data_IF_108046853400
#
_entry.id   IF_108046853400
#
_cell.length_a   1.000
_cell.length_b   1.000
_cell.length_c   1.000
_cell.angle_alpha   90.00
_cell.angle_beta   90.00
_cell.angle_gamma   90.00
#
_symmetry.space_group_name_H-M   'P 1'
#
loop_
_entity.id
_entity.type
_entity.pdbx_description
1 polymer ?
2 non-polymer ?
3 water ?
#
# COMPACT_ATOMS: atom_id res chain seq x y z
N UNK A 1 21.20 -1.23 -7.59
CA UNK A 1 21.43 -1.84 -6.30
C UNK A 1 22.89 -1.76 -5.88
N UNK A 2 23.29 -2.66 -4.99
CA UNK A 2 24.65 -2.69 -4.48
C UNK A 2 24.97 -4.13 -4.22
N UNK A 3 26.26 -4.46 -4.23
CA UNK A 3 26.66 -5.85 -4.03
C UNK A 3 26.24 -6.30 -2.64
N UNK A 4 26.23 -5.36 -1.70
CA UNK A 4 25.85 -5.70 -0.33
C UNK A 4 24.37 -6.06 -0.27
N UNK A 5 23.52 -5.23 -0.87
CA UNK A 5 22.09 -5.50 -0.87
C UNK A 5 21.83 -6.83 -1.53
N UNK A 6 22.51 -7.03 -2.66
CA UNK A 6 22.44 -8.31 -3.35
C UNK A 6 22.69 -9.45 -2.36
N UNK A 7 23.84 -9.43 -1.69
CA UNK A 7 24.20 -10.48 -0.74
C UNK A 7 23.16 -10.61 0.37
N UNK A 8 22.60 -9.49 0.80
CA UNK A 8 21.62 -9.49 1.89
C UNK A 8 20.32 -10.17 1.44
N UNK A 9 19.82 -9.80 0.26
CA UNK A 9 18.66 -10.47 -0.31
C UNK A 9 18.85 -11.99 -0.40
N UNK A 10 20.03 -12.41 -0.82
CA UNK A 10 20.27 -13.82 -1.04
C UNK A 10 20.33 -14.60 0.27
N UNK A 11 20.90 -13.98 1.31
CA UNK A 11 20.86 -14.60 2.64
C UNK A 11 19.41 -14.68 3.13
N UNK A 12 18.63 -13.65 2.84
CA UNK A 12 17.22 -13.61 3.26
C UNK A 12 16.42 -14.73 2.62
N UNK A 13 16.64 -14.95 1.32
CA UNK A 13 15.96 -16.04 0.64
C UNK A 13 16.30 -17.38 1.26
N UNK A 14 17.58 -17.56 1.58
CA UNK A 14 18.05 -18.76 2.24
C UNK A 14 17.28 -18.99 3.55
N UNK A 15 17.17 -17.94 4.35
CA UNK A 15 16.42 -17.96 5.60
C UNK A 15 14.97 -18.31 5.37
N UNK A 16 14.39 -17.75 4.31
CA UNK A 16 13.00 -18.01 3.97
C UNK A 16 12.78 -19.49 3.67
N UNK A 17 13.69 -20.08 2.90
CA UNK A 17 13.64 -21.51 2.61
C UNK A 17 13.76 -22.35 3.88
N UNK A 18 14.71 -22.01 4.74
CA UNK A 18 14.86 -22.70 6.02
C UNK A 18 13.56 -22.66 6.81
N UNK A 19 12.96 -21.47 6.90
CA UNK A 19 11.74 -21.27 7.67
C UNK A 19 10.58 -22.11 7.14
N UNK A 20 10.46 -22.18 5.82
CA UNK A 20 9.38 -22.92 5.21
C UNK A 20 9.52 -24.42 5.42
N UNK A 21 10.72 -24.87 5.76
CA UNK A 21 10.96 -26.29 6.00
C UNK A 21 10.82 -26.70 7.47
N UNK A 22 10.67 -25.73 8.37
CA UNK A 22 10.48 -26.06 9.78
C UNK A 22 9.07 -26.62 9.99
N UNK A 23 8.84 -27.37 11.07
CA UNK A 23 7.46 -27.60 11.46
C UNK A 23 7.07 -26.23 12.00
N UNK A 24 5.84 -25.81 11.79
CA UNK A 24 5.42 -24.52 12.31
C UNK A 24 6.31 -23.36 11.85
N UNK A 25 6.35 -23.10 10.53
CA UNK A 25 7.12 -21.96 10.02
C UNK A 25 6.62 -20.66 10.66
N UNK A 26 7.51 -19.68 10.81
CA UNK A 26 7.11 -18.33 11.16
C UNK A 26 6.32 -17.74 10.01
N UNK A 27 5.24 -17.05 10.33
CA UNK A 27 4.45 -16.40 9.29
C UNK A 27 4.99 -14.98 9.04
N UNK A 28 4.86 -14.49 7.80
CA UNK A 28 5.28 -13.13 7.49
C UNK A 28 4.50 -12.09 8.31
N UNK A 29 5.04 -10.87 8.42
CA UNK A 29 4.36 -9.79 9.13
C UNK A 29 2.97 -9.54 8.57
N UNK A 30 2.84 -9.57 7.24
CA UNK A 30 1.57 -9.35 6.57
C UNK A 30 0.52 -10.41 6.97
N UNK A 31 0.94 -11.66 7.03
CA UNK A 31 0.01 -12.74 7.37
C UNK A 31 -0.41 -12.75 8.83
N UNK A 32 0.53 -12.45 9.72
CA UNK A 32 0.21 -12.31 11.14
C UNK A 32 -0.81 -11.19 11.37
N UNK A 33 -0.64 -10.08 10.67
CA UNK A 33 -1.58 -8.96 10.78
C UNK A 33 -2.96 -9.30 10.21
N UNK A 34 -3.00 -9.99 9.06
CA UNK A 34 -4.28 -10.43 8.53
C UNK A 34 -4.98 -11.44 9.48
N UNK A 35 -4.23 -12.38 10.06
CA UNK A 35 -4.83 -13.29 11.05
C UNK A 35 -5.50 -12.52 12.20
N UNK A 36 -4.80 -11.50 12.69
CA UNK A 36 -5.30 -10.66 13.76
C UNK A 36 -6.59 -9.90 13.33
N UNK A 37 -6.59 -9.36 12.12
CA UNK A 37 -7.80 -8.73 11.58
C UNK A 37 -8.96 -9.71 11.46
N UNK A 38 -8.68 -10.92 10.99
CA UNK A 38 -9.71 -11.97 10.87
C UNK A 38 -10.22 -12.42 12.23
N UNK A 39 -9.29 -12.55 13.18
CA UNK A 39 -9.66 -12.97 14.53
C UNK A 39 -10.47 -11.90 15.26
N UNK A 40 -10.38 -10.65 14.82
CA UNK A 40 -11.06 -9.52 15.46
C UNK A 40 -12.37 -9.09 14.77
N UNK A 41 -12.79 -9.81 13.75
CA UNK A 41 -13.96 -9.39 12.97
C UNK A 41 -15.25 -9.36 13.78
N UNK A 42 -16.11 -8.40 13.49
CA UNK A 42 -17.39 -8.30 14.15
C UNK A 42 -18.43 -8.01 13.08
N UNK A 43 -18.80 -9.04 12.31
CA UNK A 43 -19.62 -8.83 11.11
C UNK A 43 -21.11 -8.74 11.43
N UNK A 44 -21.83 -7.85 10.73
CA UNK A 44 -23.29 -7.89 10.86
C UNK A 44 -23.84 -9.06 10.06
N UNK A 45 -25.11 -9.45 10.35
CA UNK A 45 -25.71 -10.62 9.71
C UNK A 45 -25.82 -10.46 8.18
N UNK A 46 -25.68 -9.23 7.71
CA UNK A 46 -25.75 -8.95 6.29
C UNK A 46 -24.43 -9.23 5.55
N UNK A 47 -23.41 -9.63 6.29
CA UNK A 47 -22.13 -9.94 5.67
C UNK A 47 -21.60 -11.28 6.09
N UNK A 48 -21.27 -12.12 5.12
CA UNK A 48 -20.62 -13.38 5.42
C UNK A 48 -19.26 -13.43 4.72
N UNK A 49 -18.35 -14.24 5.24
CA UNK A 49 -16.97 -14.24 4.78
C UNK A 49 -16.47 -15.66 4.70
N UNK A 50 -15.80 -15.98 3.59
CA UNK A 50 -15.19 -17.30 3.39
C UNK A 50 -13.70 -17.11 3.18
N UNK A 51 -12.90 -17.84 3.93
CA UNK A 51 -11.46 -17.81 3.70
C UNK A 51 -11.23 -18.75 2.55
N UNK A 52 -10.69 -18.24 1.44
CA UNK A 52 -10.44 -19.08 0.27
C UNK A 52 -9.02 -19.64 0.37
N UNK A 53 -8.05 -18.73 0.49
CA UNK A 53 -6.67 -19.11 0.80
C UNK A 53 -6.26 -18.43 2.11
N UNK A 54 -5.84 -19.22 3.08
CA UNK A 54 -5.59 -18.74 4.45
C UNK A 54 -4.22 -18.06 4.63
N UNK A 55 -4.15 -17.02 5.48
CA UNK A 55 -2.84 -16.45 5.84
C UNK A 55 -1.98 -17.46 6.61
N UNK A 56 -2.57 -18.59 6.98
CA UNK A 56 -1.86 -19.64 7.72
C UNK A 56 -0.87 -20.46 6.91
N UNK A 57 -0.76 -20.21 5.61
CA UNK A 57 0.22 -20.96 4.82
C UNK A 57 1.60 -20.29 4.89
N UNK A 58 2.65 -21.08 4.75
CA UNK A 58 4.01 -20.54 4.73
C UNK A 58 4.43 -20.35 3.28
N UNK A 59 3.53 -20.73 2.37
CA UNK A 59 3.79 -20.61 0.95
C UNK A 59 3.66 -19.17 0.49
N UNK A 60 4.81 -18.52 0.33
CA UNK A 60 4.89 -17.15 -0.14
C UNK A 60 4.07 -16.90 -1.41
N UNK A 61 4.08 -17.88 -2.31
CA UNK A 61 3.43 -17.77 -3.61
C UNK A 61 1.90 -17.88 -3.58
N UNK A 62 1.35 -18.39 -2.49
CA UNK A 62 -0.09 -18.48 -2.33
C UNK A 62 -0.62 -17.29 -1.52
N UNK A 63 -0.99 -16.21 -2.20
CA UNK A 63 -1.48 -15.04 -1.50
C UNK A 63 -2.79 -15.36 -0.76
N UNK A 64 -2.92 -14.86 0.48
CA UNK A 64 -4.19 -15.08 1.18
C UNK A 64 -5.32 -14.47 0.35
N UNK A 65 -6.49 -15.08 0.41
CA UNK A 65 -7.62 -14.60 -0.37
C UNK A 65 -8.92 -14.89 0.36
N UNK A 66 -9.79 -13.89 0.41
CA UNK A 66 -11.07 -14.01 1.12
C UNK A 66 -12.18 -13.72 0.13
N UNK A 67 -13.34 -14.34 0.34
CA UNK A 67 -14.55 -13.98 -0.38
C UNK A 67 -15.48 -13.28 0.61
N UNK A 68 -15.93 -12.09 0.25
CA UNK A 68 -16.84 -11.35 1.13
C UNK A 68 -18.18 -11.24 0.43
N UNK A 69 -19.25 -11.67 1.09
CA UNK A 69 -20.59 -11.66 0.49
C UNK A 69 -21.51 -10.67 1.21
N UNK A 70 -21.88 -9.60 0.52
CA UNK A 70 -22.76 -8.58 1.07
C UNK A 70 -24.21 -8.82 0.63
N UNK A 71 -25.10 -8.99 1.60
CA UNK A 71 -26.53 -9.18 1.36
C UNK A 71 -27.32 -8.18 2.21
N UNK A 72 -27.49 -6.96 1.70
CA UNK A 72 -28.13 -5.87 2.46
C UNK A 72 -29.56 -6.24 2.80
N UNK A 73 -30.07 -5.80 3.94
CA UNK A 73 -31.46 -6.08 4.25
C UNK A 73 -32.33 -4.82 4.18
N UNK A 74 -31.75 -3.76 3.62
CA UNK A 74 -32.44 -2.49 3.39
C UNK A 74 -31.83 -1.77 2.19
N UNK A 75 -32.49 -0.73 1.69
CA UNK A 75 -31.97 0.03 0.57
C UNK A 75 -32.25 -0.52 -0.83
N UNK A 76 -31.66 0.11 -1.84
CA UNK A 76 -31.91 -0.24 -3.23
C UNK A 76 -31.61 -1.70 -3.58
N UNK A 77 -30.58 -2.24 -2.94
CA UNK A 77 -30.06 -3.56 -3.27
C UNK A 77 -30.52 -4.57 -2.25
N UNK A 78 -31.54 -4.23 -1.47
CA UNK A 78 -32.05 -5.12 -0.44
C UNK A 78 -32.23 -6.54 -0.95
N UNK A 79 -31.70 -7.48 -0.18
CA UNK A 79 -31.79 -8.92 -0.44
C UNK A 79 -31.08 -9.46 -1.69
N UNK A 80 -30.33 -8.60 -2.36
CA UNK A 80 -29.39 -9.06 -3.39
C UNK A 80 -28.09 -9.50 -2.73
N UNK A 81 -27.41 -10.48 -3.32
CA UNK A 81 -26.12 -10.93 -2.79
C UNK A 81 -24.96 -10.55 -3.72
N UNK A 82 -24.09 -9.65 -3.25
CA UNK A 82 -22.94 -9.22 -4.05
C UNK A 82 -21.66 -9.73 -3.42
N UNK A 83 -20.94 -10.60 -4.13
CA UNK A 83 -19.72 -11.14 -3.56
C UNK A 83 -18.47 -10.48 -4.13
N UNK A 84 -17.43 -10.42 -3.30
CA UNK A 84 -16.16 -9.77 -3.64
C UNK A 84 -15.03 -10.72 -3.26
N UNK A 85 -13.96 -10.70 -4.05
CA UNK A 85 -12.74 -11.38 -3.64
C UNK A 85 -11.79 -10.31 -3.13
N UNK A 86 -11.13 -10.60 -2.01
CA UNK A 86 -10.10 -9.72 -1.48
C UNK A 86 -8.76 -10.46 -1.52
N UNK A 87 -7.79 -9.94 -2.27
CA UNK A 87 -6.49 -10.59 -2.48
C UNK A 87 -5.38 -9.79 -1.80
N UNK A 88 -4.69 -10.40 -0.85
CA UNK A 88 -3.68 -9.72 -0.04
C UNK A 88 -2.28 -10.06 -0.56
N UNK A 89 -1.42 -9.06 -0.65
CA UNK A 89 -0.01 -9.32 -0.97
C UNK A 89 0.83 -9.26 0.30
N UNK A 90 2.15 -9.46 0.19
CA UNK A 90 2.99 -9.57 1.37
C UNK A 90 3.28 -8.20 1.99
N UNK A 91 2.59 -7.19 1.49
CA UNK A 91 2.83 -5.82 1.92
C UNK A 91 1.66 -5.22 2.73
N UNK A 92 0.65 -6.04 2.98
CA UNK A 92 -0.37 -5.68 3.98
C UNK A 92 0.29 -5.53 5.34
N UNK A 93 -0.09 -4.49 6.11
CA UNK A 93 -1.15 -3.50 5.89
C UNK A 93 -0.68 -2.20 5.24
N UNK A 94 0.54 -2.18 4.70
CA UNK A 94 1.01 -0.96 4.07
C UNK A 94 0.13 -0.70 2.87
N UNK A 95 -0.20 -1.77 2.16
CA UNK A 95 -1.18 -1.74 1.08
C UNK A 95 -2.39 -2.56 1.47
N UNK A 96 -3.59 -2.10 1.11
CA UNK A 96 -4.80 -2.88 1.35
C UNK A 96 -4.92 -4.03 0.35
N UNK A 97 -5.82 -4.99 0.61
CA UNK A 97 -5.96 -6.04 -0.42
C UNK A 97 -6.50 -5.43 -1.70
N UNK A 98 -6.26 -6.10 -2.82
CA UNK A 98 -6.98 -5.79 -4.05
C UNK A 98 -8.42 -6.31 -3.90
N UNK A 99 -9.40 -5.48 -4.24
CA UNK A 99 -10.79 -5.89 -4.11
C UNK A 99 -11.39 -6.02 -5.52
N UNK A 100 -12.02 -7.15 -5.79
CA UNK A 100 -12.66 -7.38 -7.08
C UNK A 100 -14.11 -7.82 -6.87
N UNK A 101 -15.05 -7.10 -7.47
CA UNK A 101 -16.46 -7.52 -7.39
C UNK A 101 -16.71 -8.63 -8.41
N UNK A 102 -17.35 -9.71 -7.97
CA UNK A 102 -17.45 -10.93 -8.75
C UNK A 102 -18.77 -11.04 -9.48
N UNK A 103 -19.59 -10.00 -9.40
CA UNK A 103 -20.88 -9.96 -10.08
C UNK A 103 -21.00 -8.71 -10.94
N UNK A 104 -21.62 -8.84 -12.11
CA UNK A 104 -21.99 -7.68 -12.90
C UNK A 104 -23.19 -7.03 -12.22
N UNK A 105 -22.96 -5.88 -11.60
CA UNK A 105 -24.06 -5.21 -10.92
C UNK A 105 -24.20 -3.74 -11.34
N UNK A 106 -25.42 -3.21 -11.22
CA UNK A 106 -25.70 -1.83 -11.61
C UNK A 106 -25.47 -0.92 -10.40
N UNK A 107 -24.27 -0.36 -10.30
CA UNK A 107 -23.93 0.49 -9.17
C UNK A 107 -22.93 1.54 -9.62
N UNK A 108 -23.15 2.81 -9.22
CA UNK A 108 -22.30 3.90 -9.71
C UNK A 108 -20.82 3.66 -9.39
N UNK A 109 -20.52 2.96 -8.31
CA UNK A 109 -19.14 2.88 -7.82
C UNK A 109 -18.41 1.58 -8.20
N UNK A 110 -19.04 0.75 -9.03
CA UNK A 110 -18.45 -0.51 -9.48
C UNK A 110 -18.56 -0.62 -11.00
N UNK A 111 -17.46 -0.92 -11.68
CA UNK A 111 -17.51 -1.03 -13.14
C UNK A 111 -17.75 -2.45 -13.60
N UNK A 112 -17.91 -2.64 -14.90
CA UNK A 112 -18.29 -3.95 -15.42
C UNK A 112 -17.14 -4.94 -15.39
N UNK A 113 -15.94 -4.45 -15.07
CA UNK A 113 -14.78 -5.30 -14.90
C UNK A 113 -14.63 -5.82 -13.45
N UNK A 114 -15.45 -5.32 -12.53
CA UNK A 114 -15.34 -5.71 -11.15
C UNK A 114 -14.54 -4.76 -10.27
N UNK A 115 -13.96 -3.71 -10.88
CA UNK A 115 -13.29 -2.65 -10.14
C UNK A 115 -14.22 -1.89 -9.19
N UNK A 116 -13.74 -1.61 -7.99
CA UNK A 116 -14.58 -1.00 -6.97
C UNK A 116 -13.98 0.31 -6.48
N UNK A 117 -14.72 1.41 -6.64
CA UNK A 117 -14.27 2.72 -6.19
C UNK A 117 -14.71 3.02 -4.76
N UNK A 118 -13.80 2.79 -3.84
CA UNK A 118 -14.07 2.96 -2.43
C UNK A 118 -12.87 3.70 -1.88
N UNK A 119 -13.10 4.86 -1.26
CA UNK A 119 -12.00 5.75 -0.87
C UNK A 119 -10.96 5.09 0.02
N UNK A 120 -11.39 4.25 0.96
CA UNK A 120 -10.42 3.68 1.88
C UNK A 120 -9.46 2.69 1.22
N UNK A 121 -9.78 2.27 0.00
CA UNK A 121 -8.90 1.37 -0.72
C UNK A 121 -7.71 2.09 -1.35
N UNK A 122 -7.75 3.41 -1.44
CA UNK A 122 -6.61 4.14 -1.99
C UNK A 122 -6.25 5.46 -1.29
N UNK A 123 -6.92 6.55 -1.65
CA UNK A 123 -6.48 7.84 -1.13
C UNK A 123 -6.64 7.95 0.39
N UNK A 124 -7.63 7.26 0.94
CA UNK A 124 -7.85 7.33 2.38
C UNK A 124 -7.41 6.07 3.11
N UNK A 125 -6.60 5.24 2.47
CA UNK A 125 -6.10 4.05 3.16
C UNK A 125 -5.06 4.43 4.23
N UNK A 126 -5.12 3.78 5.38
CA UNK A 126 -4.10 3.89 6.42
C UNK A 126 -3.86 2.50 6.98
N UNK A 127 -2.60 2.20 7.36
CA UNK A 127 -2.29 0.87 7.91
C UNK A 127 -2.95 0.66 9.25
N UNK A 128 -3.54 1.72 9.80
CA UNK A 128 -4.28 1.60 11.05
C UNK A 128 -5.75 1.22 10.81
N UNK A 129 -6.15 1.18 9.54
CA UNK A 129 -7.47 0.66 9.16
C UNK A 129 -7.33 -0.85 9.04
N UNK A 130 -8.44 -1.57 9.03
CA UNK A 130 -8.40 -3.03 9.08
C UNK A 130 -9.44 -3.68 8.19
N UNK A 131 -9.47 -5.01 8.20
CA UNK A 131 -10.38 -5.74 7.36
C UNK A 131 -11.81 -5.36 7.71
N UNK A 132 -12.09 -5.17 9.00
CA UNK A 132 -13.45 -4.79 9.42
C UNK A 132 -13.87 -3.50 8.70
N UNK A 133 -12.96 -2.54 8.62
CA UNK A 133 -13.21 -1.26 7.95
C UNK A 133 -13.50 -1.45 6.49
N UNK A 134 -12.70 -2.27 5.82
CA UNK A 134 -12.92 -2.50 4.41
C UNK A 134 -14.31 -3.11 4.22
N UNK A 135 -14.61 -4.14 5.01
CA UNK A 135 -15.88 -4.83 4.86
C UNK A 135 -17.06 -3.89 5.16
N UNK A 136 -16.95 -3.11 6.22
CA UNK A 136 -18.00 -2.15 6.51
C UNK A 136 -18.15 -1.16 5.34
N UNK A 137 -17.04 -0.76 4.73
CA UNK A 137 -17.07 0.14 3.58
C UNK A 137 -17.77 -0.44 2.37
N UNK A 138 -17.57 -1.73 2.11
CA UNK A 138 -18.25 -2.41 1.01
C UNK A 138 -19.76 -2.47 1.29
N UNK A 139 -20.11 -2.73 2.53
CA UNK A 139 -21.52 -2.74 2.90
C UNK A 139 -22.14 -1.36 2.62
N UNK A 140 -21.51 -0.33 3.16
CA UNK A 140 -22.00 1.06 3.09
C UNK A 140 -22.19 1.56 1.64
N UNK A 141 -21.45 1.01 0.69
CA UNK A 141 -21.64 1.33 -0.71
C UNK A 141 -23.06 1.03 -1.18
N UNK A 142 -23.65 0.00 -0.61
CA UNK A 142 -24.98 -0.43 -1.02
C UNK A 142 -26.07 0.27 -0.21
N UNK A 143 -25.70 0.72 0.99
CA UNK A 143 -26.61 1.47 1.85
C UNK A 143 -26.67 2.94 1.46
N UNK A 144 -25.54 3.48 1.03
CA UNK A 144 -25.46 4.85 0.58
C UNK A 144 -24.62 5.00 -0.67
N UNK A 145 -25.19 4.61 -1.83
CA UNK A 145 -24.47 4.76 -3.09
C UNK A 145 -24.24 6.24 -3.35
N UNK A 146 -23.11 6.55 -3.96
CA UNK A 146 -22.71 7.93 -4.20
C UNK A 146 -22.51 8.11 -5.70
N UNK A 147 -23.20 9.10 -6.29
CA UNK A 147 -23.04 9.27 -7.74
C UNK A 147 -21.76 10.01 -8.11
N UNK A 148 -20.94 10.35 -7.13
CA UNK A 148 -19.76 11.19 -7.37
C UNK A 148 -18.46 10.46 -7.69
N UNK A 149 -18.47 9.14 -7.64
CA UNK A 149 -17.32 8.34 -8.08
C UNK A 149 -17.77 7.36 -9.15
N UNK A 150 -18.17 7.90 -10.31
CA UNK A 150 -18.96 7.12 -11.29
C UNK A 150 -18.08 6.21 -12.14
N UNK A 151 -17.92 4.95 -11.73
CA UNK A 151 -17.26 3.97 -12.58
C UNK A 151 -18.26 3.48 -13.62
N UNK A 152 -19.53 3.56 -13.24
CA UNK A 152 -20.62 3.15 -14.11
C UNK A 152 -21.51 4.35 -14.33
N UNK A 153 -21.37 4.98 -15.49
CA UNK A 153 -22.02 6.24 -15.75
C UNK A 153 -23.53 6.11 -15.84
N UNK A 154 -24.02 4.99 -16.36
CA UNK A 154 -25.47 4.78 -16.45
C UNK A 154 -26.12 4.76 -15.08
N UNK A 155 -25.51 4.06 -14.13
CA UNK A 155 -26.03 4.03 -12.75
C UNK A 155 -25.92 5.41 -12.10
N UNK A 156 -24.79 6.08 -12.30
CA UNK A 156 -24.60 7.43 -11.73
C UNK A 156 -25.68 8.38 -12.23
N UNK A 157 -25.98 8.32 -13.53
CA UNK A 157 -27.04 9.16 -14.11
C UNK A 157 -28.40 8.86 -13.51
N UNK A 158 -28.75 7.58 -13.43
CA UNK A 158 -30.07 7.18 -12.94
C UNK A 158 -30.30 7.55 -11.47
N UNK A 159 -29.24 7.51 -10.69
CA UNK A 159 -29.34 7.80 -9.27
C UNK A 159 -29.68 9.28 -9.11
N UNK A 160 -29.08 10.11 -9.96
CA UNK A 160 -29.42 11.53 -10.00
C UNK A 160 -30.85 11.76 -10.48
N UNK A 161 -31.31 10.92 -11.41
CA UNK A 161 -32.65 11.04 -11.99
C UNK A 161 -33.78 10.66 -11.03
N UNK A 162 -33.46 10.45 -9.76
CA UNK A 162 -34.49 10.14 -8.78
C UNK A 162 -34.44 8.73 -8.22
N UNK A 163 -35.19 8.52 -7.14
CA UNK A 163 -35.11 7.30 -6.37
C UNK A 163 -36.02 6.17 -6.88
N UNK A 164 -37.20 6.52 -7.38
CA UNK A 164 -38.09 5.48 -7.92
C UNK A 164 -37.47 4.90 -9.18
N UNK A 165 -36.84 5.78 -9.96
CA UNK A 165 -36.20 5.40 -11.21
C UNK A 165 -35.01 4.48 -10.97
N UNK A 166 -34.14 4.87 -10.04
CA UNK A 166 -32.96 4.08 -9.74
C UNK A 166 -33.38 2.78 -9.08
N UNK A 167 -34.39 2.87 -8.21
CA UNK A 167 -34.87 1.69 -7.51
C UNK A 167 -35.34 0.60 -8.46
N UNK A 168 -36.04 1.00 -9.52
CA UNK A 168 -36.58 0.03 -10.46
C UNK A 168 -35.51 -0.51 -11.39
N UNK A 169 -34.54 0.34 -11.74
CA UNK A 169 -33.41 -0.09 -12.55
C UNK A 169 -32.56 -1.12 -11.81
N UNK A 170 -32.42 -0.93 -10.49
CA UNK A 170 -31.64 -1.84 -9.66
C UNK A 170 -32.38 -3.17 -9.52
N UNK A 171 -33.69 -3.09 -9.30
CA UNK A 171 -34.51 -4.28 -9.22
C UNK A 171 -34.46 -5.10 -10.50
N UNK A 172 -34.51 -4.43 -11.66
CA UNK A 172 -34.41 -5.13 -12.94
C UNK A 172 -33.06 -5.82 -13.12
N UNK A 173 -31.99 -5.06 -12.92
CA UNK A 173 -30.63 -5.58 -13.13
C UNK A 173 -30.27 -6.71 -12.17
N UNK A 174 -30.68 -6.60 -10.91
CA UNK A 174 -30.47 -7.64 -9.91
C UNK A 174 -31.20 -8.94 -10.24
N UNK A 175 -32.25 -8.83 -11.05
CA UNK A 175 -32.99 -10.00 -11.51
C UNK A 175 -32.44 -10.52 -12.84
N UNK A 176 -31.29 -10.00 -13.24
CA UNK A 176 -30.66 -10.44 -14.47
C UNK A 176 -31.05 -9.66 -15.72
N UNK A 177 -31.73 -8.53 -15.54
CA UNK A 177 -32.17 -7.72 -16.67
C UNK A 177 -31.09 -6.83 -17.23
N UNK A 178 -31.40 -6.12 -18.31
CA UNK A 178 -30.42 -5.29 -18.98
C UNK A 178 -30.82 -3.82 -18.92
N UNK A 179 -29.82 -2.96 -18.80
CA UNK A 179 -30.03 -1.54 -18.96
C UNK A 179 -29.09 -1.06 -20.05
N UNK A 180 -29.60 -0.18 -20.90
CA UNK A 180 -28.97 0.09 -22.18
C UNK A 180 -28.78 -1.26 -22.85
N UNK A 181 -27.55 -1.65 -23.16
CA UNK A 181 -27.35 -2.93 -23.81
C UNK A 181 -26.43 -3.87 -23.03
N UNK A 182 -26.27 -3.61 -21.75
CA UNK A 182 -25.47 -4.49 -20.92
C UNK A 182 -26.35 -5.32 -19.99
N UNK A 183 -26.06 -6.63 -19.96
CA UNK A 183 -26.81 -7.56 -19.14
C UNK A 183 -26.14 -7.72 -17.78
N UNK A 184 -26.95 -7.67 -16.73
CA UNK A 184 -26.43 -7.79 -15.39
C UNK A 184 -26.80 -9.16 -14.82
N UNK A 185 -26.06 -9.60 -13.80
CA UNK A 185 -26.30 -10.91 -13.21
C UNK A 185 -27.54 -10.96 -12.31
N UNK A 186 -28.19 -12.11 -12.29
CA UNK A 186 -29.25 -12.39 -11.35
C UNK A 186 -28.65 -12.69 -9.99
N UNK A 187 -28.84 -11.78 -9.04
CA UNK A 187 -28.25 -11.96 -7.71
C UNK A 187 -29.29 -12.07 -6.58
N UNK A 188 -30.57 -12.21 -6.93
CA UNK A 188 -31.64 -12.19 -5.92
C UNK A 188 -31.93 -13.52 -5.21
N UNK A 189 -31.47 -14.64 -5.74
CA UNK A 189 -31.67 -15.91 -5.02
C UNK A 189 -30.99 -15.89 -3.64
N UNK A 190 -31.64 -16.46 -2.60
CA UNK A 190 -32.89 -17.24 -2.53
C UNK A 190 -34.11 -16.47 -2.99
N UNK B 4 24.14 -7.67 -31.02
CA UNK B 4 24.42 -6.42 -31.70
C UNK B 4 23.18 -5.50 -31.80
N UNK B 5 22.00 -6.03 -31.49
CA UNK B 5 20.77 -5.27 -31.67
C UNK B 5 20.59 -4.15 -30.65
N UNK B 6 20.87 -4.44 -29.38
CA UNK B 6 20.76 -3.44 -28.32
C UNK B 6 21.83 -2.37 -28.49
N UNK B 7 22.92 -2.76 -29.15
CA UNK B 7 24.03 -1.87 -29.32
C UNK B 7 23.81 -0.93 -30.50
N UNK B 8 23.16 -1.45 -31.54
CA UNK B 8 22.76 -0.62 -32.66
C UNK B 8 21.76 0.44 -32.21
N UNK B 9 20.93 0.07 -31.21
CA UNK B 9 19.97 1.01 -30.64
C UNK B 9 20.64 2.11 -29.82
N UNK B 10 21.69 1.74 -29.07
CA UNK B 10 22.50 2.73 -28.34
C UNK B 10 23.01 3.80 -29.28
N UNK B 11 23.47 3.37 -30.45
CA UNK B 11 24.05 4.29 -31.42
C UNK B 11 23.02 5.28 -31.92
N UNK B 12 21.81 4.80 -32.18
CA UNK B 12 20.73 5.64 -32.70
C UNK B 12 20.21 6.59 -31.62
N UNK B 13 20.08 6.09 -30.41
CA UNK B 13 19.71 6.92 -29.29
C UNK B 13 20.73 8.05 -29.10
N UNK B 14 22.01 7.68 -29.18
CA UNK B 14 23.09 8.65 -29.09
C UNK B 14 22.95 9.73 -30.16
N UNK B 15 22.51 9.32 -31.34
CA UNK B 15 22.28 10.26 -32.43
C UNK B 15 21.06 11.13 -32.14
N UNK B 16 20.01 10.49 -31.64
CA UNK B 16 18.80 11.21 -31.24
C UNK B 16 19.11 12.25 -30.16
N UNK B 17 20.00 11.89 -29.24
CA UNK B 17 20.39 12.79 -28.15
C UNK B 17 21.18 13.97 -28.68
N UNK B 18 22.04 13.73 -29.66
CA UNK B 18 22.82 14.83 -30.25
C UNK B 18 21.95 15.75 -31.10
N UNK B 19 20.97 15.18 -31.80
CA UNK B 19 19.96 16.00 -32.46
C UNK B 19 19.26 16.87 -31.44
N UNK B 20 18.79 16.25 -30.37
CA UNK B 20 18.06 16.96 -29.31
C UNK B 20 18.86 18.13 -28.72
N UNK B 21 20.18 18.06 -28.82
CA UNK B 21 21.00 19.24 -28.56
C UNK B 21 20.86 20.18 -29.75
N UNK B 22 19.78 20.96 -29.74
CA UNK B 22 19.39 21.85 -30.84
C UNK B 22 17.99 21.52 -31.36
N UNK B 25 12.09 15.81 -26.52
CA UNK B 25 12.56 14.41 -26.59
C UNK B 25 11.66 13.47 -25.79
N UNK B 26 12.08 12.23 -25.66
CA UNK B 26 11.30 11.19 -24.99
C UNK B 26 11.73 10.98 -23.54
N UNK B 27 10.76 10.96 -22.62
CA UNK B 27 11.03 10.56 -21.24
C UNK B 27 11.25 9.04 -21.17
N UNK B 28 12.29 8.63 -20.45
CA UNK B 28 12.54 7.22 -20.22
C UNK B 28 11.35 6.57 -19.52
N UNK B 29 11.24 5.26 -19.64
CA UNK B 29 10.16 4.52 -18.99
C UNK B 29 10.12 4.81 -17.49
N UNK B 30 11.29 4.87 -16.87
CA UNK B 30 11.39 5.11 -15.43
C UNK B 30 10.85 6.50 -15.03
N UNK B 31 11.09 7.49 -15.88
CA UNK B 31 10.68 8.86 -15.57
C UNK B 31 9.20 9.09 -15.79
N UNK B 32 8.67 8.49 -16.87
CA UNK B 32 7.24 8.47 -17.10
C UNK B 32 6.52 7.90 -15.89
N UNK B 33 6.97 6.75 -15.42
CA UNK B 33 6.29 6.08 -14.33
C UNK B 33 6.38 6.88 -13.00
N UNK B 34 7.51 7.53 -12.75
CA UNK B 34 7.63 8.34 -11.54
C UNK B 34 6.75 9.59 -11.65
N UNK B 35 6.71 10.19 -12.82
CA UNK B 35 5.81 11.31 -13.06
C UNK B 35 4.36 10.90 -12.78
N UNK B 36 4.01 9.72 -13.26
CA UNK B 36 2.67 9.17 -13.03
C UNK B 36 2.43 8.92 -11.53
N UNK B 37 3.45 8.38 -10.85
CA UNK B 37 3.41 8.20 -9.39
C UNK B 37 3.22 9.51 -8.64
N UNK B 38 3.99 10.52 -9.03
CA UNK B 38 3.87 11.85 -8.45
C UNK B 38 2.51 12.50 -8.73
N UNK B 39 2.00 12.31 -9.93
CA UNK B 39 0.73 12.94 -10.31
C UNK B 39 -0.49 12.32 -9.63
N UNK B 40 -0.38 11.05 -9.24
CA UNK B 40 -1.50 10.37 -8.58
C UNK B 40 -1.31 10.29 -7.06
N UNK B 41 -0.28 10.96 -6.56
CA UNK B 41 0.11 10.86 -5.15
C UNK B 41 -0.90 11.52 -4.21
N UNK B 42 -1.31 10.77 -3.19
CA UNK B 42 -2.14 11.26 -2.11
C UNK B 42 -1.37 11.08 -0.81
N UNK B 43 -1.12 12.19 -0.11
CA UNK B 43 -0.36 12.16 1.13
C UNK B 43 -1.29 12.27 2.32
N UNK B 44 -0.96 11.58 3.42
CA UNK B 44 -1.67 11.79 4.68
C UNK B 44 -1.15 13.09 5.28
N UNK B 45 -1.80 13.59 6.34
CA UNK B 45 -1.40 14.88 6.92
C UNK B 45 -0.02 14.81 7.58
N UNK B 46 0.39 13.61 7.97
CA UNK B 46 1.67 13.43 8.66
C UNK B 46 2.88 13.38 7.72
N UNK B 47 2.63 13.45 6.41
CA UNK B 47 3.75 13.39 5.46
C UNK B 47 3.76 14.59 4.51
N UNK B 48 4.93 15.20 4.33
CA UNK B 48 5.11 16.18 3.27
C UNK B 48 6.19 15.73 2.28
N UNK B 49 6.09 16.18 1.05
CA UNK B 49 7.02 15.76 0.02
C UNK B 49 7.60 16.96 -0.70
N UNK B 50 8.92 16.97 -0.86
CA UNK B 50 9.60 18.01 -1.64
C UNK B 50 10.29 17.40 -2.84
N UNK B 51 9.96 17.87 -4.04
CA UNK B 51 10.62 17.43 -5.25
C UNK B 51 11.92 18.20 -5.38
N UNK B 52 13.05 17.52 -5.25
CA UNK B 52 14.33 18.18 -5.38
C UNK B 52 14.69 18.26 -6.85
N UNK B 53 14.63 17.12 -7.52
CA UNK B 53 14.81 17.07 -8.98
C UNK B 53 13.70 16.24 -9.61
N UNK B 54 12.92 16.89 -10.48
CA UNK B 54 11.76 16.28 -11.11
C UNK B 54 12.18 15.23 -12.14
N UNK B 55 11.37 14.16 -12.32
CA UNK B 55 11.65 13.16 -13.36
C UNK B 55 11.62 13.73 -14.77
N UNK B 56 10.84 14.80 -14.96
CA UNK B 56 10.73 15.43 -16.28
C UNK B 56 11.35 16.83 -16.24
N UNK B 57 12.46 16.97 -15.52
CA UNK B 57 13.14 18.24 -15.42
C UNK B 57 13.84 18.52 -16.75
N UNK B 58 14.30 19.75 -16.94
CA UNK B 58 14.99 20.13 -18.17
C UNK B 58 16.31 19.36 -18.35
N UNK B 59 17.02 19.15 -17.25
CA UNK B 59 18.32 18.48 -17.30
C UNK B 59 18.20 16.99 -16.97
N UNK B 60 18.23 16.15 -18.01
CA UNK B 60 17.98 14.73 -17.85
C UNK B 60 19.20 13.91 -17.43
N UNK B 61 20.32 14.57 -17.17
CA UNK B 61 21.49 13.88 -16.65
C UNK B 61 21.49 13.84 -15.12
N UNK B 62 20.52 14.53 -14.52
CA UNK B 62 20.34 14.50 -13.07
C UNK B 62 19.23 13.52 -12.73
N UNK B 63 19.54 12.55 -11.88
CA UNK B 63 18.55 11.55 -11.45
C UNK B 63 17.44 12.20 -10.61
N UNK B 64 16.18 11.78 -10.81
CA UNK B 64 15.09 12.36 -10.02
C UNK B 64 15.35 12.15 -8.53
N UNK B 65 15.03 13.16 -7.72
CA UNK B 65 15.30 13.09 -6.29
C UNK B 65 14.16 13.73 -5.51
N UNK B 66 13.68 13.04 -4.48
CA UNK B 66 12.63 13.56 -3.63
C UNK B 66 13.09 13.59 -2.18
N UNK B 67 12.51 14.49 -1.39
CA UNK B 67 12.65 14.43 0.06
C UNK B 67 11.27 14.18 0.65
N UNK B 68 11.19 13.20 1.55
CA UNK B 68 9.93 12.83 2.20
C UNK B 68 10.10 13.12 3.68
N UNK B 69 9.18 13.87 4.27
CA UNK B 69 9.30 14.20 5.69
C UNK B 69 8.15 13.62 6.48
N UNK B 70 8.49 12.75 7.43
CA UNK B 70 7.49 12.08 8.24
C UNK B 70 7.37 12.71 9.65
N UNK B 71 6.15 13.07 10.01
CA UNK B 71 5.85 13.64 11.32
C UNK B 71 4.76 12.82 11.98
N UNK B 72 5.15 11.76 12.67
CA UNK B 72 4.17 10.84 13.25
C UNK B 72 3.26 11.56 14.24
N UNK B 73 2.00 11.11 14.34
CA UNK B 73 1.05 11.71 15.27
C UNK B 73 0.56 10.69 16.29
N UNK B 74 1.31 9.61 16.43
CA UNK B 74 1.03 8.55 17.38
C UNK B 74 2.31 7.75 17.56
N UNK B 75 2.34 6.88 18.56
CA UNK B 75 3.49 6.01 18.76
C UNK B 75 4.69 6.68 19.41
N UNK B 76 5.79 5.94 19.49
CA UNK B 76 7.01 6.39 20.15
C UNK B 76 7.60 7.68 19.60
N UNK B 77 7.48 7.87 18.29
CA UNK B 77 8.16 9.01 17.64
C UNK B 77 7.21 10.18 17.43
N UNK B 78 6.05 10.07 18.07
CA UNK B 78 5.07 11.14 18.02
C UNK B 78 5.79 12.46 18.27
N UNK B 79 5.38 13.48 17.52
CA UNK B 79 5.93 14.83 17.64
C UNK B 79 7.29 15.02 16.97
N UNK B 80 7.95 13.92 16.62
CA UNK B 80 9.20 14.00 15.89
C UNK B 80 9.01 14.29 14.41
N UNK B 81 10.09 14.68 13.76
CA UNK B 81 10.08 15.00 12.34
C UNK B 81 11.30 14.36 11.68
N UNK B 82 11.07 13.40 10.78
CA UNK B 82 12.16 12.63 10.19
C UNK B 82 12.13 12.69 8.66
N UNK B 83 13.22 13.16 8.07
CA UNK B 83 13.30 13.36 6.62
C UNK B 83 14.16 12.31 5.92
N UNK B 84 13.73 11.92 4.72
CA UNK B 84 14.42 10.91 3.92
C UNK B 84 14.68 11.43 2.52
N UNK B 85 15.83 11.10 1.96
CA UNK B 85 16.06 11.29 0.53
C UNK B 85 15.79 10.03 -0.27
N UNK B 86 15.08 10.18 -1.39
CA UNK B 86 14.81 9.09 -2.31
C UNK B 86 15.49 9.41 -3.64
N UNK B 87 16.37 8.53 -4.11
CA UNK B 87 17.10 8.80 -5.35
C UNK B 87 16.81 7.70 -6.35
N UNK B 88 16.27 8.09 -7.50
CA UNK B 88 15.71 7.14 -8.45
C UNK B 88 16.68 6.92 -9.62
N UNK B 89 16.98 5.66 -9.92
CA UNK B 89 17.82 5.39 -11.09
C UNK B 89 16.94 5.04 -12.28
N UNK B 90 17.55 4.72 -13.41
CA UNK B 90 16.76 4.49 -14.63
C UNK B 90 16.15 3.08 -14.69
N UNK B 91 16.33 2.29 -13.64
CA UNK B 91 15.77 0.93 -13.56
C UNK B 91 14.41 0.90 -12.82
N UNK B 92 14.06 2.02 -12.18
CA UNK B 92 12.72 2.14 -11.59
C UNK B 92 11.65 1.89 -12.67
N UNK B 93 10.59 1.15 -12.33
CA UNK B 93 10.25 0.58 -11.02
C UNK B 93 10.62 -0.90 -10.88
N UNK B 94 11.49 -1.42 -11.74
CA UNK B 94 12.00 -2.78 -11.55
C UNK B 94 12.75 -2.81 -10.23
N UNK B 95 13.50 -1.75 -9.97
CA UNK B 95 14.18 -1.53 -8.70
C UNK B 95 13.53 -0.33 -8.03
N UNK B 96 13.51 -0.30 -6.69
CA UNK B 96 13.03 0.87 -5.95
C UNK B 96 14.06 1.98 -5.94
N UNK B 97 13.66 3.22 -5.57
CA UNK B 97 14.66 4.26 -5.37
C UNK B 97 15.60 3.85 -4.25
N UNK B 98 16.79 4.42 -4.23
CA UNK B 98 17.60 4.35 -3.02
C UNK B 98 16.94 5.27 -1.98
N UNK B 99 16.80 4.77 -0.77
CA UNK B 99 16.19 5.56 0.31
C UNK B 99 17.20 5.71 1.45
N UNK B 100 17.45 6.95 1.88
CA UNK B 100 18.35 7.18 3.00
C UNK B 100 17.68 8.04 4.06
N UNK B 101 17.70 7.61 5.32
CA UNK B 101 17.26 8.47 6.42
C UNK B 101 18.34 9.52 6.70
N UNK B 102 17.94 10.79 6.71
CA UNK B 102 18.89 11.90 6.82
C UNK B 102 19.14 12.36 8.26
N UNK B 103 18.55 11.67 9.23
CA UNK B 103 18.79 11.98 10.64
C UNK B 103 19.27 10.72 11.36
N UNK B 104 20.19 10.88 12.31
CA UNK B 104 20.51 9.77 13.21
C UNK B 104 19.34 9.58 14.16
N UNK B 105 18.63 8.47 14.07
CA UNK B 105 17.55 8.25 15.02
C UNK B 105 17.66 6.89 15.71
N UNK B 106 17.08 6.80 16.90
CA UNK B 106 17.15 5.58 17.70
C UNK B 106 15.97 4.68 17.35
N UNK B 107 16.20 3.80 16.38
CA UNK B 107 15.13 3.04 15.75
C UNK B 107 15.73 1.74 15.25
N UNK B 108 15.08 0.61 15.57
CA UNK B 108 15.67 -0.71 15.28
C UNK B 108 15.81 -0.99 13.79
N UNK B 109 15.04 -0.30 12.95
CA UNK B 109 15.00 -0.62 11.53
C UNK B 109 15.77 0.36 10.68
N UNK B 110 16.56 1.21 11.33
CA UNK B 110 17.33 2.23 10.62
C UNK B 110 18.73 2.24 11.18
N UNK B 111 19.75 2.22 10.34
CA UNK B 111 21.12 2.19 10.88
C UNK B 111 21.70 3.60 11.00
N UNK B 112 22.83 3.72 11.68
CA UNK B 112 23.38 5.05 11.96
C UNK B 112 23.90 5.73 10.70
N UNK B 113 23.98 4.99 9.60
CA UNK B 113 24.33 5.57 8.32
C UNK B 113 23.09 5.96 7.51
N UNK B 114 21.91 5.76 8.10
CA UNK B 114 20.67 6.13 7.46
C UNK B 114 20.06 5.09 6.53
N UNK B 115 20.64 3.89 6.49
CA UNK B 115 20.02 2.80 5.76
C UNK B 115 18.74 2.39 6.45
N UNK B 116 17.74 2.04 5.66
CA UNK B 116 16.41 1.70 6.16
C UNK B 116 16.11 0.25 5.82
N UNK B 117 15.66 -0.51 6.81
CA UNK B 117 15.27 -1.89 6.59
C UNK B 117 13.75 -2.05 6.58
N UNK B 118 13.22 -2.29 5.40
CA UNK B 118 11.79 -2.27 5.21
C UNK B 118 11.58 -3.29 4.12
N UNK B 119 10.71 -4.27 4.36
CA UNK B 119 10.51 -5.37 3.41
C UNK B 119 10.10 -4.87 2.02
N UNK B 120 9.24 -3.87 2.00
CA UNK B 120 8.72 -3.31 0.76
C UNK B 120 9.82 -2.73 -0.14
N UNK B 121 10.97 -2.41 0.45
CA UNK B 121 12.08 -1.85 -0.33
C UNK B 121 13.05 -2.92 -0.75
N UNK B 122 12.83 -4.12 -0.24
CA UNK B 122 13.77 -5.19 -0.46
C UNK B 122 13.05 -6.38 -1.08
N UNK B 123 12.94 -7.45 -0.30
CA UNK B 123 12.43 -8.71 -0.82
C UNK B 123 10.96 -8.63 -1.30
N UNK B 124 10.20 -7.65 -0.80
CA UNK B 124 8.79 -7.54 -1.17
C UNK B 124 8.50 -6.40 -2.14
N UNK B 125 9.55 -5.74 -2.62
CA UNK B 125 9.37 -4.77 -3.68
C UNK B 125 8.84 -5.44 -4.95
N UNK B 126 8.05 -4.69 -5.71
CA UNK B 126 7.68 -5.11 -7.06
C UNK B 126 7.26 -3.87 -7.83
N UNK B 127 7.30 -3.93 -9.18
CA UNK B 127 6.87 -2.81 -10.01
C UNK B 127 5.38 -2.56 -9.86
N UNK B 128 4.68 -3.44 -9.15
CA UNK B 128 3.28 -3.20 -8.86
C UNK B 128 3.14 -2.13 -7.77
N UNK B 129 4.24 -1.87 -7.06
CA UNK B 129 4.24 -0.87 -6.02
C UNK B 129 4.61 0.48 -6.61
N UNK B 130 4.37 1.55 -5.87
CA UNK B 130 4.67 2.88 -6.36
C UNK B 130 5.09 3.82 -5.22
N UNK B 131 5.25 5.11 -5.55
CA UNK B 131 5.73 6.08 -4.57
C UNK B 131 4.80 6.15 -3.36
N UNK B 132 3.49 6.07 -3.61
CA UNK B 132 2.55 6.07 -2.50
C UNK B 132 2.81 4.90 -1.54
N UNK B 133 3.11 3.72 -2.08
CA UNK B 133 3.47 2.58 -1.24
C UNK B 133 4.70 2.90 -0.40
N UNK B 134 5.74 3.41 -1.04
CA UNK B 134 6.98 3.71 -0.34
C UNK B 134 6.74 4.69 0.83
N UNK B 135 6.05 5.79 0.54
CA UNK B 135 5.80 6.79 1.56
C UNK B 135 4.96 6.24 2.72
N UNK B 136 3.91 5.48 2.41
CA UNK B 136 3.17 4.79 3.46
C UNK B 136 4.06 3.85 4.28
N UNK B 137 4.96 3.14 3.60
CA UNK B 137 5.91 2.28 4.27
C UNK B 137 6.81 3.03 5.25
N UNK B 138 7.29 4.20 4.83
CA UNK B 138 8.14 5.03 5.70
C UNK B 138 7.37 5.49 6.93
N UNK B 139 6.13 5.89 6.74
CA UNK B 139 5.24 6.23 7.85
C UNK B 139 5.11 5.05 8.81
N UNK B 140 4.89 3.87 8.24
CA UNK B 140 4.73 2.63 8.97
C UNK B 140 5.91 2.26 9.87
N UNK B 141 7.11 2.64 9.47
CA UNK B 141 8.30 2.46 10.32
C UNK B 141 8.07 2.97 11.72
N UNK B 142 7.42 4.14 11.82
CA UNK B 142 7.21 4.81 13.09
C UNK B 142 5.91 4.38 13.78
N UNK B 143 4.96 3.93 12.98
CA UNK B 143 3.72 3.37 13.55
C UNK B 143 3.99 2.01 14.18
N UNK B 144 4.96 1.28 13.63
CA UNK B 144 5.20 -0.09 14.04
C UNK B 144 6.65 -0.51 13.91
N UNK B 145 7.53 0.01 14.78
CA UNK B 145 8.93 -0.41 14.74
C UNK B 145 9.05 -1.91 14.98
N UNK B 146 9.98 -2.55 14.28
CA UNK B 146 10.11 -4.00 14.32
C UNK B 146 11.42 -4.42 14.96
N UNK B 147 11.37 -5.27 15.98
CA UNK B 147 12.60 -5.68 16.70
C UNK B 147 13.39 -6.73 15.93
N UNK B 148 12.81 -7.25 14.86
CA UNK B 148 13.22 -8.56 14.34
C UNK B 148 14.53 -8.72 13.59
N UNK B 149 14.86 -7.84 12.66
CA UNK B 149 16.14 -7.96 11.98
C UNK B 149 16.89 -6.65 12.08
N UNK B 150 17.19 -6.23 13.33
CA UNK B 150 17.54 -4.84 13.67
C UNK B 150 18.71 -4.34 12.87
N UNK B 151 18.65 -3.09 12.46
CA UNK B 151 19.82 -2.41 11.94
C UNK B 151 20.50 -1.69 13.10
N UNK B 152 19.72 -1.41 14.15
CA UNK B 152 20.22 -0.79 15.38
C UNK B 152 19.90 -1.71 16.56
N UNK B 153 20.88 -2.50 16.96
CA UNK B 153 20.64 -3.51 18.01
C UNK B 153 20.31 -2.88 19.35
N UNK B 154 20.94 -1.75 19.63
CA UNK B 154 20.69 -1.02 20.87
C UNK B 154 19.22 -0.63 21.00
N UNK B 155 18.60 -0.24 19.89
CA UNK B 155 17.19 0.13 19.89
C UNK B 155 16.32 -1.13 19.97
N UNK B 156 16.64 -2.12 19.14
CA UNK B 156 15.92 -3.38 19.17
C UNK B 156 15.96 -3.94 20.59
N UNK B 157 17.14 -3.87 21.20
CA UNK B 157 17.31 -4.39 22.55
C UNK B 157 16.33 -3.77 23.53
N UNK B 158 16.27 -2.43 23.56
CA UNK B 158 15.36 -1.73 24.46
C UNK B 158 13.89 -1.97 24.16
N UNK B 159 13.58 -2.08 22.87
CA UNK B 159 12.20 -2.27 22.45
C UNK B 159 11.63 -3.57 23.03
N UNK B 160 12.43 -4.63 22.96
CA UNK B 160 12.02 -5.91 23.53
C UNK B 160 12.05 -5.87 25.04
N UNK B 161 12.92 -5.02 25.59
CA UNK B 161 13.04 -4.90 27.04
C UNK B 161 11.73 -4.40 27.65
N UNK B 162 11.11 -3.41 27.02
CA UNK B 162 9.86 -2.88 27.54
C UNK B 162 9.44 -1.56 26.93
N UNK B 163 8.13 -1.35 26.82
CA UNK B 163 7.59 -0.17 26.18
C UNK B 163 7.90 1.14 26.91
N UNK B 164 7.92 1.11 28.23
CA UNK B 164 8.22 2.32 28.99
C UNK B 164 9.67 2.75 28.77
N UNK B 165 10.58 1.78 28.85
CA UNK B 165 12.01 2.08 28.71
C UNK B 165 12.35 2.56 27.30
N UNK B 166 11.87 1.86 26.28
CA UNK B 166 12.12 2.26 24.91
C UNK B 166 11.62 3.67 24.64
N UNK B 167 10.43 3.98 25.16
CA UNK B 167 9.85 5.31 25.00
C UNK B 167 10.78 6.40 25.54
N UNK B 168 11.29 6.19 26.74
CA UNK B 168 12.21 7.15 27.36
C UNK B 168 13.47 7.28 26.53
N UNK B 169 13.95 6.15 26.02
CA UNK B 169 15.14 6.17 25.19
C UNK B 169 14.86 7.07 24.00
N UNK B 170 13.71 6.87 23.36
CA UNK B 170 13.34 7.61 22.17
C UNK B 170 13.15 9.11 22.46
N UNK B 171 12.52 9.41 23.59
CA UNK B 171 12.35 10.81 24.01
C UNK B 171 13.71 11.50 24.15
N UNK B 172 14.64 10.84 24.84
CA UNK B 172 15.99 11.40 25.02
C UNK B 172 16.72 11.62 23.70
N UNK B 173 16.80 10.58 22.87
CA UNK B 173 17.52 10.69 21.61
C UNK B 173 16.85 11.71 20.68
N UNK B 174 15.53 11.73 20.67
CA UNK B 174 14.80 12.69 19.82
C UNK B 174 15.18 14.14 20.13
N UNK B 175 15.63 14.38 21.36
CA UNK B 175 16.07 15.71 21.77
C UNK B 175 17.57 15.88 21.65
N UNK B 176 18.23 14.97 20.92
CA UNK B 176 19.66 15.07 20.69
C UNK B 176 20.53 14.39 21.76
N UNK B 177 19.92 13.55 22.60
CA UNK B 177 20.64 12.79 23.60
C UNK B 177 21.49 11.67 23.04
N UNK B 178 22.24 11.01 23.93
CA UNK B 178 23.14 9.92 23.52
C UNK B 178 22.73 8.63 24.21
N UNK B 179 22.93 7.50 23.53
CA UNK B 179 22.70 6.20 24.14
C UNK B 179 23.84 5.27 23.76
N UNK B 180 24.55 4.75 24.76
CA UNK B 180 25.68 3.88 24.51
C UNK B 180 26.75 4.60 23.69
N UNK B 181 27.06 5.84 24.03
CA UNK B 181 28.12 6.60 23.36
C UNK B 181 27.85 6.91 21.90
N UNK B 182 26.59 6.79 21.48
CA UNK B 182 26.18 7.25 20.16
C UNK B 182 25.35 8.53 20.33
N UNK B 183 25.74 9.59 19.62
CA UNK B 183 24.98 10.84 19.70
C UNK B 183 23.86 10.89 18.66
N UNK B 184 22.62 11.12 19.10
CA UNK B 184 21.49 11.17 18.18
C UNK B 184 21.08 12.60 17.84
N UNK B 185 20.43 12.77 16.69
CA UNK B 185 20.04 14.10 16.20
C UNK B 185 18.81 14.63 16.92
N UNK B 186 18.69 15.94 17.04
CA UNK B 186 17.44 16.54 17.51
C UNK B 186 16.41 16.57 16.39
N UNK B 187 15.26 15.96 16.62
CA UNK B 187 14.22 15.94 15.60
C UNK B 187 12.86 16.40 16.13
N UNK B 188 12.84 16.94 17.34
CA UNK B 188 11.57 17.37 17.92
C UNK B 188 11.24 18.83 17.61
N UNK B 189 12.18 19.53 17.01
CA UNK B 189 11.93 20.91 16.64
C UNK B 189 11.03 20.98 15.40
N UNK B 190 10.12 21.96 15.35
CA UNK B 190 9.20 22.05 14.21
C UNK B 190 9.95 22.38 12.92
X LIG C 1 -8.09 -17.72 9.03
X LIG C 1 -7.34 -18.35 7.99
X LIG C 1 -7.60 -18.25 10.37
X LIG C 1 -6.19 -18.26 10.34
X LIG C 1 -8.09 -17.38 11.52
X LIG C 1 -7.00 -16.62 12.03
X LIG D 1 17.99 1.70 -0.03
X LIG D 1 16.72 2.05 -0.52
X LIG D 1 17.77 1.17 1.38
X LIG D 1 18.46 -0.05 1.58
X LIG D 1 18.31 2.20 2.35
X LIG D 1 17.72 1.91 3.58
#
# INVERSE_FOLDING_TARGET
>A
GSMLKLRQLQKKKQKENENSSSIQPNLSAARIRLKRDLDSLDLPPTVTLNVITSPDSADRSQSPKLEVIVRPDEGYYNYGSINFNLDFNEVYPIEPPKVVCLKKIFHPNIDLKGNVCLNILREDWSPALDLQSIITGLLFLFLEPNPNDPLNKDAAKLLCEGEKEFAEAVRLTMSGGSIEHVKYDNIVSP
>B
GSMLKLRQLQKKKQKENENSSSIQPNLSAARIRLKRDLDSLDLPPTVTLNVITSPDSADRSQSPKLEVIVRPDEGYYNYGSINFNLDFNEVYPIEPPKVVCLKKIFHPNIDLKGNVCLNILREDWSPALDLQSIITGLLFLFLEPNPNDPLNKDAAKLLCEGEKEFAEAVRLTMSGGSIEHVKYDNIVSP
>C hetero
1 GOL C1 O1 C2 O2 C3 O3
>D hetero
1 GOL C1 O1 C2 O2 C3 O3
#
